data_IF_169359013807
#
_entry.id   IF_169359013807
#
_cell.length_a   1.000
_cell.length_b   1.000
_cell.length_c   1.000
_cell.angle_alpha   90.00
_cell.angle_beta   90.00
_cell.angle_gamma   90.00
#
_symmetry.space_group_name_H-M   'P 1'
#
loop_
_entity.id
_entity.type
_entity.pdbx_description
1 polymer ?
#
# COMPACT_ATOMS: atom_id res chain seq x y z
N UNK A 1 -68.64 -19.66 27.46
CA UNK A 1 -67.44 -21.06 26.80
C UNK A 1 -67.47 -20.95 25.59
N UNK A 2 -66.88 -20.19 24.65
CA UNK A 2 -66.75 -20.77 22.87
C UNK A 2 -65.89 -21.76 22.66
N UNK A 3 -66.11 -22.33 22.26
CA UNK A 3 -65.75 -23.24 21.33
C UNK A 3 -64.03 -22.86 20.44
N UNK A 4 -63.25 -23.67 20.90
CA UNK A 4 -61.72 -23.65 20.15
C UNK A 4 -62.27 -24.29 18.63
N UNK A 5 -61.94 -23.89 17.72
CA UNK A 5 -61.34 -24.90 16.14
C UNK A 5 -60.33 -25.28 15.82
N UNK A 6 -60.04 -26.35 15.78
CA UNK A 6 -59.01 -27.31 15.35
C UNK A 6 -58.51 -26.45 13.79
N UNK A 7 -57.52 -25.93 13.45
CA UNK A 7 -56.91 -25.28 12.62
C UNK A 7 -55.82 -26.04 12.21
N UNK A 8 -55.61 -27.30 11.85
CA UNK A 8 -54.66 -28.20 10.95
C UNK A 8 -54.20 -27.24 10.18
N UNK A 9 -52.39 -26.83 10.59
CA UNK A 9 -51.68 -26.76 10.24
C UNK A 9 -50.78 -27.47 8.67
N UNK A 10 -51.05 -27.24 8.00
CA UNK A 10 -50.73 -28.19 6.68
C UNK A 10 -49.96 -27.41 6.35
N UNK A 11 -48.15 -28.49 7.51
CA UNK A 11 -46.95 -27.97 6.64
C UNK A 11 -46.55 -28.34 5.21
N UNK A 12 -46.30 -27.36 4.40
CA UNK A 12 -46.08 -27.82 2.99
C UNK A 12 -44.03 -28.14 2.93
N UNK A 13 -44.38 -29.09 3.30
CA UNK A 13 -42.46 -29.35 2.90
C UNK A 13 -42.24 -29.24 0.93
N UNK A 14 -41.68 -27.93 1.34
CA UNK A 14 -41.39 -27.53 -0.22
C UNK A 14 -39.86 -28.49 0.08
N UNK A 15 -39.83 -29.40 -1.01
CA UNK A 15 -38.86 -30.71 -1.72
C UNK A 15 -38.50 -29.64 -1.92
N UNK A 16 -36.95 -28.74 -1.53
CA UNK A 16 -35.80 -28.20 -2.10
C UNK A 16 -35.48 -29.44 -3.39
N UNK A 17 -35.39 -29.36 -4.50
CA UNK A 17 -34.19 -30.20 -5.31
C UNK A 17 -33.05 -29.51 -5.49
N UNK A 18 -32.11 -29.77 -5.15
CA UNK A 18 -30.77 -29.40 -4.86
C UNK A 18 -30.65 -28.64 -6.28
N UNK A 19 -30.86 -27.69 -6.02
CA UNK A 19 -30.35 -26.49 -7.49
C UNK A 19 -28.51 -26.50 -7.09
N UNK A 20 -28.30 -27.35 -8.22
CA UNK A 20 -27.30 -27.24 -8.68
C UNK A 20 -26.14 -25.47 -8.62
N UNK A 21 -25.92 -25.55 -7.38
CA UNK A 21 -25.25 -24.53 -7.21
C UNK A 21 -24.27 -24.18 -8.33
N UNK A 22 -24.95 -23.17 -8.90
CA UNK A 22 -24.05 -22.48 -9.55
C UNK A 22 -22.88 -21.60 -8.87
N UNK A 23 -21.87 -21.70 -9.21
CA UNK A 23 -19.95 -20.91 -8.74
C UNK A 23 -20.42 -19.89 -9.45
N UNK A 24 -20.00 -18.69 -8.89
CA UNK A 24 -20.17 -17.37 -9.82
C UNK A 24 -18.67 -16.37 -8.97
N UNK A 25 -17.71 -16.15 -10.14
CA UNK A 25 -16.39 -15.36 -9.58
C UNK A 25 -16.59 -13.79 -10.36
N UNK A 26 -16.78 -12.96 -9.45
CA UNK A 26 -17.22 -11.53 -9.64
C UNK A 26 -15.80 -10.76 -9.54
N UNK A 27 -15.18 -9.67 -10.12
CA UNK A 27 -14.61 -8.58 -10.26
C UNK A 27 -14.87 -7.54 -10.26
N UNK A 28 -16.37 -7.24 -9.85
CA UNK A 28 -17.05 -5.85 -11.04
C UNK A 28 -17.01 -5.35 -9.23
N UNK A 29 -15.92 -4.90 -8.44
CA UNK A 29 -15.70 -3.89 -7.74
C UNK A 29 -14.43 -3.33 -7.87
N UNK A 30 -13.94 -2.09 -6.84
CA UNK A 30 -13.05 -1.22 -7.03
C UNK A 30 -11.75 -2.20 -6.66
N UNK A 31 -10.69 -1.84 -7.20
CA UNK A 31 -9.43 -2.83 -7.57
C UNK A 31 -9.55 -4.53 -8.14
N UNK A 32 -11.05 -4.95 -8.12
CA UNK A 32 -10.80 -6.54 -8.79
C UNK A 32 -10.54 -6.37 -9.78
N UNK A 33 -9.73 -7.52 -9.81
CA UNK A 33 -9.11 -7.95 -11.07
C UNK A 33 -8.90 -9.38 -10.61
N UNK A 34 -9.32 -10.49 -12.01
CA UNK A 34 -8.82 -11.90 -12.25
C UNK A 34 -9.23 -12.40 -13.61
N UNK A 35 -8.89 -12.91 -14.39
CA UNK A 35 -9.40 -13.74 -15.74
C UNK A 35 -9.67 -15.20 -14.66
N UNK A 36 -10.93 -15.32 -15.25
CA UNK A 36 -12.00 -16.68 -14.74
C UNK A 36 -11.70 -17.63 -16.41
N UNK A 37 -11.24 -18.98 -15.95
CA UNK A 37 -10.84 -19.58 -17.23
C UNK A 37 -11.91 -20.91 -16.95
N UNK A 38 -12.27 -21.08 -16.09
CA UNK A 38 -13.04 -21.92 -16.05
C UNK A 38 -13.59 -21.87 -14.01
N UNK A 39 -15.06 -21.95 -13.62
CA UNK A 39 -14.98 -22.65 -12.56
C UNK A 39 -16.68 -23.04 -12.72
N UNK A 40 -16.63 -24.39 -13.21
CA UNK A 40 -17.91 -25.07 -13.03
C UNK A 40 -17.87 -26.20 -11.91
N UNK A 41 -16.64 -25.95 -11.15
CA UNK A 41 -16.50 -26.96 -10.11
C UNK A 41 -15.84 -26.29 -8.99
N UNK A 42 -15.86 -26.62 -8.02
CA UNK A 42 -15.26 -25.70 -6.55
C UNK A 42 -13.65 -26.31 -6.72
N UNK A 43 -13.87 -27.84 -7.03
CA UNK A 43 -12.51 -28.51 -6.57
C UNK A 43 -11.66 -28.57 -7.98
N UNK A 44 -11.91 -27.93 -8.81
CA UNK A 44 -11.20 -27.36 -10.54
C UNK A 44 -11.65 -25.85 -11.14
N UNK A 45 -11.36 -24.75 -10.05
CA UNK A 45 -11.44 -23.66 -10.45
C UNK A 45 -9.90 -23.32 -11.12
N UNK A 46 -9.97 -22.55 -12.82
CA UNK A 46 -9.20 -22.63 -13.30
C UNK A 46 -9.39 -21.10 -13.52
N UNK A 47 -7.84 -20.08 -13.32
CA UNK A 47 -7.74 -18.67 -13.40
C UNK A 47 -6.36 -18.70 -14.13
N UNK A 48 -6.47 -16.84 -14.41
CA UNK A 48 -4.87 -16.15 -14.71
C UNK A 48 -5.48 -14.93 -14.40
N UNK A 49 -3.91 -14.40 -14.23
CA UNK A 49 -3.59 -13.10 -13.37
C UNK A 49 -3.87 -12.40 -14.67
N UNK A 50 -4.85 -10.84 -13.86
CA UNK A 50 -5.60 -9.95 -15.54
C UNK A 50 -3.81 -8.71 -15.69
N UNK A 51 -3.41 -9.02 -16.57
CA UNK A 51 -2.28 -7.67 -17.00
C UNK A 51 -2.92 -6.30 -16.22
N UNK A 52 -1.95 -5.59 -15.94
CA UNK A 52 -2.25 -4.35 -15.88
C UNK A 52 -3.24 -3.24 -17.02
N UNK A 53 -3.67 -2.55 -17.05
CA UNK A 53 -4.15 -1.84 -18.04
C UNK A 53 -3.28 -0.71 -18.96
N UNK A 54 -3.18 -0.81 -20.32
CA UNK A 54 -2.13 -0.11 -21.07
C UNK A 54 -0.69 -0.61 -20.92
N UNK A 55 -0.51 -2.08 -19.98
CA UNK A 55 1.24 -2.28 -19.86
C UNK A 55 0.82 -4.06 -19.60
N UNK A 56 1.29 -4.83 -20.42
CA UNK A 56 0.73 -6.17 -20.01
C UNK A 56 1.46 -7.09 -19.71
N UNK A 57 2.89 -6.46 -19.51
CA UNK A 57 3.70 -7.23 -19.16
C UNK A 57 4.02 -7.15 -17.37
N UNK A 58 3.00 -5.87 -16.84
CA UNK A 58 3.03 -6.34 -15.50
C UNK A 58 1.33 -6.85 -14.88
N UNK A 59 1.71 -7.97 -14.46
CA UNK A 59 0.57 -8.98 -13.69
C UNK A 59 0.67 -9.89 -12.44
N UNK A 60 0.15 -9.56 -11.73
CA UNK A 60 0.50 -10.63 -10.50
C UNK A 60 -0.69 -10.27 -8.99
N UNK A 61 -1.51 -8.81 -9.40
CA UNK A 61 -2.52 -8.35 -8.45
C UNK A 61 -3.51 -9.26 -8.62
N UNK A 62 -4.50 -9.55 -7.98
CA UNK A 62 -5.81 -10.35 -8.09
C UNK A 62 -6.23 -9.85 -6.68
N UNK A 63 -8.05 -9.82 -7.02
CA UNK A 63 -9.14 -9.52 -5.66
C UNK A 63 -10.23 -9.85 -6.49
N UNK A 64 -10.89 -10.55 -6.15
CA UNK A 64 -12.08 -11.58 -6.80
C UNK A 64 -12.96 -11.98 -5.37
N UNK A 65 -14.57 -12.47 -5.71
CA UNK A 65 -15.43 -12.48 -4.91
C UNK A 65 -15.83 -14.12 -5.31
N UNK A 66 -15.85 -15.01 -4.58
CA UNK A 66 -16.44 -16.22 -5.39
C UNK A 66 -17.59 -16.60 -4.12
N UNK A 67 -18.55 -16.90 -5.02
CA UNK A 67 -20.05 -17.31 -4.48
C UNK A 67 -20.50 -19.21 -4.41
N UNK A 68 -20.85 -19.23 -4.36
CA UNK A 68 -22.28 -20.42 -4.16
C UNK A 68 -21.51 -21.64 -3.40
N UNK A 69 -20.03 -21.92 -3.24
CA UNK A 69 -19.12 -22.46 -2.56
C UNK A 69 -18.98 -23.07 -1.14
N UNK A 70 -19.91 -22.79 -0.77
CA UNK A 70 -19.74 -23.09 0.82
C UNK A 70 -20.16 -24.38 1.12
N UNK A 71 -18.91 -24.89 1.82
CA UNK A 71 -18.79 -26.25 2.79
C UNK A 71 -17.77 -26.90 1.73
N UNK A 72 -18.07 -26.16 0.03
CA UNK A 72 -16.97 -26.64 -1.05
C UNK A 72 -15.58 -27.38 -0.60
N UNK A 73 -14.79 -27.88 -0.94
CA UNK A 73 -13.15 -27.74 -1.07
C UNK A 73 -12.56 -27.20 -2.44
N UNK A 74 -12.47 -26.07 -2.15
CA UNK A 74 -12.34 -25.07 -3.38
C UNK A 74 -10.75 -25.20 -3.52
N UNK A 75 -10.54 -25.62 -4.77
CA UNK A 75 -9.02 -25.32 -5.48
C UNK A 75 -9.07 -24.64 -6.89
N UNK A 76 -8.35 -23.20 -6.34
CA UNK A 76 -8.51 -22.03 -7.70
C UNK A 76 -6.63 -22.38 -7.78
N UNK A 77 -6.36 -22.28 -9.21
CA UNK A 77 -5.61 -22.08 -10.19
C UNK A 77 -4.86 -21.41 -10.77
N UNK A 78 -3.82 -20.26 -10.50
CA UNK A 78 -3.59 -19.16 -10.83
C UNK A 78 -2.48 -20.16 -12.64
N UNK A 79 -3.10 -20.70 -13.86
CA UNK A 79 -2.05 -21.08 -14.43
C UNK A 79 -1.33 -20.79 -15.07
N UNK A 80 -1.07 -19.22 -15.26
CA UNK A 80 -0.18 -17.99 -15.22
C UNK A 80 0.59 -17.60 -14.62
N UNK A 81 1.02 -17.94 -13.13
CA UNK A 81 1.93 -17.74 -11.93
C UNK A 81 2.77 -17.42 -12.78
N UNK A 82 3.66 -18.35 -12.99
CA UNK A 82 4.94 -18.14 -13.85
C UNK A 82 5.44 -16.93 -14.42
N UNK A 83 4.03 -16.58 -15.26
CA UNK A 83 4.31 -15.47 -15.96
C UNK A 83 4.44 -13.90 -15.37
N UNK A 84 4.16 -13.85 -14.03
CA UNK A 84 3.89 -12.84 -12.94
C UNK A 84 5.07 -11.98 -12.95
N UNK A 85 5.20 -10.65 -12.63
CA UNK A 85 5.97 -9.71 -12.78
C UNK A 85 7.33 -9.99 -11.53
N UNK A 86 7.05 -10.80 -11.06
CA UNK A 86 7.96 -11.25 -9.69
C UNK A 86 7.26 -12.48 -9.46
N UNK A 87 7.60 -12.84 -10.17
CA UNK A 87 7.52 -14.60 -10.23
C UNK A 87 8.21 -15.42 -8.42
N UNK A 88 9.36 -15.08 -8.00
CA UNK A 88 10.00 -15.18 -7.24
C UNK A 88 9.36 -15.21 -6.03
N UNK A 89 8.31 -13.79 -5.78
CA UNK A 89 7.32 -13.71 -5.24
C UNK A 89 6.38 -14.91 -4.41
N UNK A 90 6.52 -15.56 -5.29
CA UNK A 90 5.32 -16.40 -4.56
C UNK A 90 6.14 -17.37 -3.96
N UNK A 91 7.23 -17.65 -3.74
CA UNK A 91 7.82 -18.45 -2.66
C UNK A 91 7.64 -17.92 -1.20
N UNK A 92 6.61 -18.68 -0.45
CA UNK A 92 6.22 -18.89 0.97
C UNK A 92 5.23 -17.44 1.21
N UNK A 93 4.40 -17.12 0.24
CA UNK A 93 3.59 -16.41 0.07
C UNK A 93 2.16 -17.26 0.19
N UNK A 94 1.15 -16.82 0.84
CA UNK A 94 0.01 -16.85 0.80
C UNK A 94 -1.10 -15.84 0.79
N UNK A 95 -2.12 -16.33 0.01
CA UNK A 95 -3.15 -15.52 -0.71
C UNK A 95 -3.74 -15.12 0.73
N UNK A 96 -4.99 -14.23 0.68
CA UNK A 96 -5.70 -13.41 1.76
C UNK A 96 -7.19 -13.62 1.67
N UNK A 97 -7.83 -13.96 2.75
CA UNK A 97 -9.80 -14.52 2.37
C UNK A 97 -10.02 -13.83 3.06
N UNK A 98 -11.69 -12.96 2.84
CA UNK A 98 -12.53 -12.20 3.69
C UNK A 98 -13.58 -13.09 3.40
N UNK A 99 -14.19 -12.71 4.24
CA UNK A 99 -15.88 -12.53 4.50
C UNK A 99 -16.77 -11.37 4.48
N UNK A 100 -15.86 -10.35 4.84
CA UNK A 100 -16.56 -8.90 4.69
C UNK A 100 -15.65 -7.77 4.04
N UNK A 101 -14.48 -8.02 3.78
CA UNK A 101 -13.54 -7.29 3.80
C UNK A 101 -13.34 -6.06 4.41
N UNK A 102 -13.05 -6.66 5.55
CA UNK A 102 -12.71 -6.17 6.71
C UNK A 102 -11.51 -6.73 7.69
N UNK A 103 -11.94 -7.87 7.60
CA UNK A 103 -11.58 -8.79 9.08
C UNK A 103 -10.91 -10.26 7.63
N UNK A 104 -9.44 -10.10 7.41
CA UNK A 104 -8.51 -10.67 6.39
C UNK A 104 -7.72 -11.65 7.06
N UNK A 105 -7.47 -12.86 6.84
CA UNK A 105 -7.00 -14.39 7.41
C UNK A 105 -5.74 -14.54 5.93
N UNK A 106 -4.70 -15.55 6.37
CA UNK A 106 -3.90 -15.95 5.21
C UNK A 106 -4.88 -17.61 4.82
N UNK A 107 -5.10 -18.16 3.51
CA UNK A 107 -6.04 -19.33 3.46
C UNK A 107 -4.01 -19.69 2.45
N UNK A 108 -4.10 -21.30 2.51
CA UNK A 108 -3.51 -22.41 2.51
C UNK A 108 -3.31 -22.20 0.57
N UNK A 109 -1.82 -21.76 0.45
CA UNK A 109 -1.55 -21.67 -0.80
C UNK A 109 -0.01 -22.28 -0.82
N UNK A 110 0.09 -22.66 -2.72
CA UNK A 110 1.07 -22.84 -2.86
C UNK A 110 1.98 -22.43 -4.01
N UNK A 111 3.15 -22.38 -4.50
CA UNK A 111 3.31 -22.16 -5.84
C UNK A 111 4.25 -24.05 -6.43
N UNK A 112 3.87 -24.14 -7.06
CA UNK A 112 4.34 -25.49 -7.92
C UNK A 112 4.11 -25.77 -9.48
N UNK A 113 5.03 -26.19 -9.66
CA UNK A 113 4.80 -26.06 -11.79
C UNK A 113 4.88 -25.08 -12.36
N UNK A 114 4.75 -23.80 -11.70
CA UNK A 114 4.48 -22.51 -12.66
C UNK A 114 3.24 -22.20 -12.46
N UNK A 115 2.43 -22.90 -11.30
CA UNK A 115 1.02 -22.75 -11.00
C UNK A 115 1.15 -21.70 -9.45
N UNK A 116 0.29 -21.09 -9.35
CA UNK A 116 -0.30 -20.41 -8.03
C UNK A 116 -1.57 -21.37 -7.80
N UNK A 117 -1.83 -21.94 -6.84
CA UNK A 117 -2.67 -22.66 -6.20
C UNK A 117 -3.43 -23.04 -4.55
N UNK A 118 -4.79 -21.73 -4.49
CA UNK A 118 -5.43 -21.50 -3.24
C UNK A 118 -6.03 -23.37 -3.15
N UNK A 119 -5.59 -23.55 -2.02
CA UNK A 119 -7.06 -24.54 -1.68
C UNK A 119 -7.74 -23.88 -0.13
N UNK A 120 -8.79 -24.20 -0.12
CA UNK A 120 -9.86 -23.48 1.32
C UNK A 120 -11.23 -23.61 0.99
N UNK A 121 -12.00 -24.27 2.18
CA UNK A 121 -13.21 -24.54 2.13
C UNK A 121 -14.13 -23.13 3.00
N UNK A 122 -14.42 -22.77 2.34
CA UNK A 122 -15.37 -21.47 2.82
C UNK A 122 -16.39 -22.01 3.55
N UNK A 123 -16.63 -20.91 4.66
CA UNK A 123 -17.95 -21.46 5.34
C UNK A 123 -18.84 -20.59 5.22
N UNK A 124 -18.92 -19.90 4.08
CA UNK A 124 -20.12 -18.65 4.14
C UNK A 124 -20.59 -19.13 2.56
N UNK A 125 -21.74 -18.77 1.99
CA UNK A 125 -21.91 -18.50 0.52
C UNK A 125 -20.79 -17.34 -0.66
N UNK A 126 -20.26 -16.79 0.27
CA UNK A 126 -19.97 -15.05 -0.84
C UNK A 126 -18.75 -15.10 0.29
N UNK A 127 -17.10 -14.92 -0.71
CA UNK A 127 -15.54 -15.09 0.30
C UNK A 127 -15.16 -14.08 -0.80
N UNK A 128 -14.14 -13.46 -0.35
CA UNK A 128 -13.36 -12.47 -1.30
C UNK A 128 -11.70 -13.03 -0.81
N UNK A 129 -11.12 -13.32 -2.04
CA UNK A 129 -9.22 -13.67 -2.35
C UNK A 129 -8.81 -12.68 -2.97
N UNK A 130 -8.03 -12.06 -2.48
CA UNK A 130 -6.80 -10.80 -2.88
C UNK A 130 -5.21 -11.25 -2.46
N UNK A 131 -4.43 -11.01 -3.28
CA UNK A 131 -3.03 -10.78 -3.34
C UNK A 131 -2.78 -10.26 -2.10
N UNK A 132 -3.05 -9.21 -1.63
CA UNK A 132 -3.05 -8.41 -0.08
C UNK A 132 -4.28 -7.91 0.45
N UNK A 133 -4.20 -7.38 1.67
CA UNK A 133 -5.50 -6.82 1.99
C UNK A 133 -5.40 -5.13 1.29
N UNK A 134 -7.10 -5.27 0.76
CA UNK A 134 -7.45 -4.34 -0.35
C UNK A 134 -7.56 -3.16 0.53
N UNK A 135 -6.77 -1.79 -0.25
CA UNK A 135 -7.51 -0.62 0.53
C UNK A 135 -8.30 0.30 -0.70
N UNK A 136 -9.30 0.25 -0.58
CA UNK A 136 -10.62 0.67 -1.79
C UNK A 136 -10.71 2.03 -1.60
N UNK A 137 -11.36 2.89 -2.74
CA UNK A 137 -11.10 4.33 -3.19
C UNK A 137 -12.33 4.92 -1.92
N UNK A 138 -13.07 4.09 -1.13
CA UNK A 138 -13.92 4.51 -0.33
C UNK A 138 -13.57 4.44 0.78
N UNK A 139 -12.28 3.45 1.25
CA UNK A 139 -11.24 4.04 2.42
C UNK A 139 -10.52 4.93 2.09
N UNK A 140 -10.45 5.65 1.24
CA UNK A 140 -8.96 6.69 0.76
C UNK A 140 -10.03 8.05 1.11
N UNK A 141 -11.01 7.66 0.59
CA UNK A 141 -12.14 9.11 0.67
C UNK A 141 -12.63 9.47 2.32
N UNK A 142 -12.39 8.45 3.23
CA UNK A 142 -13.03 8.07 4.38
C UNK A 142 -11.31 8.91 5.56
N UNK A 143 -10.73 8.50 5.05
CA UNK A 143 -9.03 8.64 5.41
C UNK A 143 -8.64 10.12 5.28
N UNK A 144 -9.28 10.83 3.74
CA UNK A 144 -9.71 12.17 3.49
C UNK A 144 -9.91 13.08 4.46
N UNK A 145 -11.38 12.97 4.56
CA UNK A 145 -12.68 13.05 5.71
C UNK A 145 -12.28 13.35 6.96
N UNK A 146 -11.26 12.08 7.40
CA UNK A 146 -10.59 12.08 8.78
C UNK A 146 -9.79 13.40 9.34
N UNK A 147 -8.98 13.22 8.01
CA UNK A 147 -7.96 14.32 8.39
C UNK A 147 -8.16 15.84 8.43
N UNK A 148 -9.27 16.01 7.55
CA UNK A 148 -10.06 17.21 7.27
C UNK A 148 -10.59 17.53 8.94
N UNK A 149 -11.41 16.16 9.09
CA UNK A 149 -11.98 16.75 10.65
C UNK A 149 -11.22 17.20 11.62
N UNK A 150 -10.21 16.81 11.60
CA UNK A 150 -8.58 16.48 12.85
C UNK A 150 -8.44 18.26 12.90
N UNK A 151 -8.88 19.36 12.21
CA UNK A 151 -8.71 20.82 12.06
C UNK A 151 -7.24 21.08 11.86
N UNK A 152 -6.11 20.50 11.68
CA UNK A 152 -4.81 20.33 11.51
C UNK A 152 -4.37 20.34 9.96
N UNK A 153 -5.39 19.58 9.27
CA UNK A 153 -5.27 19.25 7.91
C UNK A 153 -5.72 20.36 7.04
N UNK A 154 -5.06 20.40 5.45
CA UNK A 154 -5.83 21.27 4.59
C UNK A 154 -5.48 20.52 3.26
N UNK A 155 -6.42 19.86 2.71
CA UNK A 155 -6.57 19.04 1.58
C UNK A 155 -6.56 19.95 0.40
N UNK A 156 -5.74 20.08 -0.63
CA UNK A 156 -5.77 20.52 -2.11
C UNK A 156 -5.95 19.32 -2.73
N UNK A 157 -6.38 20.12 -4.12
CA UNK A 157 -6.40 19.04 -5.19
C UNK A 157 -5.22 19.52 -6.31
N UNK A 158 -4.34 18.76 -6.08
CA UNK A 158 -3.18 18.84 -7.30
C UNK A 158 -3.42 19.16 -8.55
N UNK A 159 -4.13 18.68 -9.07
CA UNK A 159 -4.60 17.87 -10.53
C UNK A 159 -5.33 16.64 -11.13
N UNK A 160 -5.59 16.73 -12.13
CA UNK A 160 -6.31 15.17 -12.38
C UNK A 160 -4.96 14.23 -13.13
N UNK A 161 -5.42 13.04 -12.36
CA UNK A 161 -4.50 11.85 -12.85
C UNK A 161 -5.46 11.43 -14.81
N UNK A 162 -4.63 10.50 -15.59
CA UNK A 162 -5.40 10.17 -16.54
C UNK A 162 -6.57 9.88 -16.63
N UNK A 163 -7.65 9.10 -15.79
CA UNK A 163 -8.78 8.68 -15.79
C UNK A 163 -9.85 9.94 -15.14
N UNK A 164 -9.13 10.91 -14.81
CA UNK A 164 -9.70 12.35 -14.60
C UNK A 164 -10.08 11.94 -12.67
N UNK A 165 -9.22 11.38 -11.82
CA UNK A 165 -9.40 11.48 -10.29
C UNK A 165 -8.87 12.61 -9.88
N UNK A 166 -9.02 13.20 -8.64
CA UNK A 166 -8.19 13.87 -7.86
C UNK A 166 -6.52 13.43 -7.49
N UNK A 167 -5.69 14.56 -7.38
CA UNK A 167 -4.21 13.94 -7.27
C UNK A 167 -4.36 15.15 -5.52
N UNK A 168 -4.51 14.31 -4.20
CA UNK A 168 -5.09 14.56 -3.22
C UNK A 168 -3.51 15.26 -2.40
N UNK A 169 -3.13 16.65 -2.11
CA UNK A 169 -2.14 16.84 -1.48
C UNK A 169 -2.34 17.53 0.33
N UNK A 170 -1.83 16.20 0.91
CA UNK A 170 -2.44 17.34 2.70
C UNK A 170 -1.24 17.87 2.92
N UNK A 171 -2.24 19.31 3.59
CA UNK A 171 -0.80 19.80 4.15
C UNK A 171 -1.40 20.00 5.66
N UNK A 172 -0.37 19.28 6.47
CA UNK A 172 -0.76 19.14 7.88
C UNK A 172 0.47 20.25 8.60
N UNK A 173 0.34 21.46 9.61
CA UNK A 173 1.10 21.91 10.38
C UNK A 173 0.79 23.77 9.96
N UNK A 174 2.17 24.20 10.26
CA UNK A 174 2.03 26.17 10.74
C UNK A 174 1.76 26.33 9.15
N UNK A 175 2.87 25.78 8.22
CA UNK A 175 3.06 26.61 7.01
C UNK A 175 3.82 27.52 7.04
N UNK A 176 4.72 27.56 8.39
CA UNK A 176 5.61 29.18 8.18
C UNK A 176 6.70 28.33 7.22
N UNK A 177 7.07 29.86 6.97
CA UNK A 177 8.44 29.77 5.86
C UNK A 177 9.59 28.50 6.64
N UNK A 178 10.11 29.07 7.56
CA UNK A 178 10.77 29.00 8.91
C UNK A 178 10.95 27.17 8.84
N UNK A 179 9.63 26.08 8.90
CA UNK A 179 9.28 25.31 9.06
C UNK A 179 10.23 23.66 8.31
N UNK A 180 10.61 23.33 8.55
CA UNK A 180 10.89 22.07 8.01
C UNK A 180 10.09 21.50 7.16
N UNK A 181 10.00 20.88 5.96
CA UNK A 181 9.38 20.48 4.76
C UNK A 181 9.34 19.60 4.44
N UNK A 182 8.28 18.37 4.86
CA UNK A 182 8.63 16.74 4.98
C UNK A 182 7.55 16.26 4.33
N UNK A 183 8.08 15.41 3.25
CA UNK A 183 6.89 14.82 2.51
C UNK A 183 7.08 13.65 2.37
N UNK A 184 6.10 12.95 2.56
CA UNK A 184 5.41 11.33 2.40
C UNK A 184 4.21 11.09 1.48
N UNK A 185 4.95 10.60 0.42
CA UNK A 185 3.93 9.87 -0.47
C UNK A 185 3.94 7.95 -0.31
N UNK A 186 3.22 7.74 -0.80
CA UNK A 186 2.45 6.44 -1.09
C UNK A 186 2.09 5.77 -2.23
N UNK A 187 2.13 4.44 -2.37
CA UNK A 187 1.15 3.84 -3.33
C UNK A 187 1.45 4.39 -5.20
N UNK A 188 2.98 4.42 -5.22
CA UNK A 188 2.89 4.89 -6.45
C UNK A 188 2.81 3.24 -7.61
N UNK A 189 3.05 2.01 -6.81
CA UNK A 189 1.96 1.12 -7.18
C UNK A 189 0.81 0.73 -6.93
N UNK A 190 0.39 0.42 -7.89
CA UNK A 190 -1.16 0.52 -7.04
C UNK A 190 -1.69 -0.75 -6.14
N UNK A 191 -0.80 -2.10 -6.65
CA UNK A 191 -0.90 -3.55 -5.93
C UNK A 191 -0.09 -3.28 -4.67
N UNK A 192 0.54 -2.15 -4.31
CA UNK A 192 1.19 -2.13 -2.70
C UNK A 192 0.46 -1.11 -1.95
N UNK A 193 -0.62 -2.16 -1.46
CA UNK A 193 -2.00 -1.91 -0.90
C UNK A 193 -1.46 -1.16 0.44
N UNK A 194 -0.45 -2.18 0.92
CA UNK A 194 0.41 -1.93 2.43
C UNK A 194 0.59 -0.29 2.57
N UNK A 195 1.14 0.30 2.07
CA UNK A 195 1.09 1.79 1.53
C UNK A 195 0.20 2.72 2.24
N UNK A 196 -0.81 2.15 2.04
CA UNK A 196 -2.00 3.00 2.19
C UNK A 196 -2.63 2.56 3.78
N UNK A 197 -2.34 1.28 3.95
CA UNK A 197 -2.73 1.29 5.52
C UNK A 197 -2.03 1.31 6.62
N UNK A 198 -0.60 1.96 5.89
CA UNK A 198 0.43 2.80 6.67
C UNK A 198 0.12 4.19 6.66
N UNK A 199 -0.61 4.87 5.58
CA UNK A 199 -0.83 6.28 5.62
C UNK A 199 -2.06 6.35 6.75
N UNK A 200 -2.67 5.31 7.13
CA UNK A 200 -4.14 5.48 7.86
C UNK A 200 -3.10 5.89 9.59
N UNK A 201 -2.23 4.39 9.71
CA UNK A 201 -1.53 4.74 10.70
C UNK A 201 -0.39 6.32 11.18
N UNK A 202 0.00 6.44 10.42
CA UNK A 202 0.81 7.11 10.07
C UNK A 202 0.18 8.87 10.14
N UNK A 203 -1.07 8.87 9.50
CA UNK A 203 -2.19 10.11 9.64
C UNK A 203 -2.96 10.24 11.08
N UNK A 204 -3.36 8.83 11.21
CA UNK A 204 -4.10 8.95 12.91
C UNK A 204 -3.22 9.24 14.04
N UNK A 205 -2.02 9.16 13.78
CA UNK A 205 -0.89 9.28 15.05
C UNK A 205 -0.57 10.82 14.95
N UNK A 206 -0.20 11.55 13.67
CA UNK A 206 0.26 12.79 13.33
C UNK A 206 -1.13 14.08 13.47
N UNK A 207 -1.95 13.71 13.75
CA UNK A 207 -3.21 14.50 13.44
C UNK A 207 -3.62 14.45 15.43
N UNK A 208 -3.35 13.42 16.08
CA UNK A 208 -3.53 13.29 17.13
C UNK A 208 -3.08 14.70 17.92
N UNK A 209 -3.97 15.63 18.53
CA UNK A 209 -3.62 16.95 19.43
C UNK A 209 -2.80 16.31 20.75
N UNK A 210 -3.03 14.95 21.30
CA UNK A 210 -2.80 15.08 22.13
C UNK A 210 -1.20 14.22 22.47
N UNK A 211 -1.01 13.38 21.29
CA UNK A 211 0.34 12.92 20.68
C UNK A 211 1.76 13.60 20.98
N UNK A 212 2.57 13.45 21.87
CA UNK A 212 3.30 14.45 22.75
C UNK A 212 4.59 14.49 21.29
N UNK A 213 4.43 13.25 20.25
CA UNK A 213 5.63 13.47 19.23
C UNK A 213 5.23 14.00 18.39
N UNK A 214 3.52 13.93 17.68
CA UNK A 214 3.39 14.48 16.92
C UNK A 214 3.19 16.16 16.97
N UNK A 215 2.81 16.78 18.46
CA UNK A 215 2.84 17.84 18.85
C UNK A 215 4.59 18.51 18.49
N UNK A 216 5.49 17.98 18.94
CA UNK A 216 6.74 18.39 18.85
C UNK A 216 7.53 18.41 17.36
N UNK A 217 7.18 17.54 16.52
CA UNK A 217 6.89 17.31 15.01
C UNK A 217 6.24 18.45 14.16
N UNK A 218 5.04 19.00 14.74
CA UNK A 218 4.01 20.08 14.39
C UNK A 218 4.68 21.62 14.70
N UNK A 219 5.54 21.66 15.82
CA UNK A 219 5.44 23.02 16.16
C UNK A 219 7.34 23.30 15.20
N UNK A 220 7.98 22.22 14.62
CA UNK A 220 8.90 22.52 13.53
C UNK A 220 8.76 22.14 12.26
N UNK A 221 7.77 21.40 11.70
CA UNK A 221 7.64 20.94 10.70
C UNK A 221 6.18 21.24 10.19
N UNK A 222 6.33 21.19 8.97
CA UNK A 222 4.95 21.17 7.40
C UNK A 222 5.03 19.84 7.10
N UNK A 223 4.24 19.36 7.08
CA UNK A 223 4.20 17.90 6.28
C UNK A 223 3.30 18.24 4.90
N UNK A 224 3.38 17.81 4.11
CA UNK A 224 3.11 17.47 2.57
C UNK A 224 3.03 16.03 2.17
N UNK A 225 1.85 15.49 2.59
CA UNK A 225 1.34 14.00 2.36
C UNK A 225 0.53 13.41 1.02
N UNK A 226 1.04 12.76 0.38
CA UNK A 226 -0.12 12.45 -0.68
C UNK A 226 -0.25 10.68 -0.52
N UNK A 227 -1.51 10.71 0.06
CA UNK A 227 -1.63 9.25 0.88
C UNK A 227 -1.92 8.43 -0.68
N UNK A 228 -2.48 8.92 -1.71
CA UNK A 228 -2.17 7.46 -2.70
C UNK A 228 -1.75 8.34 -3.88
N UNK A 229 -0.28 8.02 -4.45
CA UNK A 229 -0.06 8.45 -5.59
C UNK A 229 -0.42 7.68 -7.38
N UNK A 230 -1.10 6.40 -7.17
CA UNK A 230 -1.54 6.45 -8.12
C UNK A 230 -3.37 5.94 -8.20
N UNK A 231 -4.30 6.87 -7.88
CA UNK A 231 -5.58 6.09 -7.61
C UNK A 231 -6.69 5.72 -8.91
N UNK A 232 -5.77 5.99 -10.06
CA UNK A 232 -6.50 5.20 -11.31
C UNK A 232 -6.14 3.74 -11.15
N UNK A 233 -4.85 3.49 -10.85
CA UNK A 233 -4.36 2.37 -11.34
C UNK A 233 -4.91 1.48 -9.74
N UNK A 234 -4.92 2.06 -8.89
CA UNK A 234 -5.89 1.00 -7.58
C UNK A 234 -7.22 0.73 -7.70
N UNK A 235 -7.98 1.81 -8.41
CA UNK A 235 -9.61 1.49 -8.87
C UNK A 235 -9.58 0.30 -10.09
N UNK A 236 -8.65 0.66 -10.72
CA UNK A 236 -8.33 -0.84 -12.23
C UNK A 236 -8.27 -2.05 -11.66
N UNK A 237 -7.44 -1.89 -10.45
CA UNK A 237 -6.75 -3.08 -9.74
C UNK A 237 -5.74 -3.85 -10.79
N UNK A 238 -4.75 -2.67 -11.03
CA UNK A 238 -3.29 -2.99 -11.11
C UNK A 238 -2.40 -2.84 -10.27
N UNK A 239 -1.37 -3.51 -10.98
CA UNK A 239 -0.25 -4.36 -10.23
C UNK A 239 0.79 -3.00 -9.95
N UNK A 240 1.14 -2.30 -11.32
CA UNK A 240 2.44 -1.76 -10.84
C UNK A 240 2.15 -0.18 -11.49
N UNK A 241 1.59 -0.21 -12.45
CA UNK A 241 1.40 1.15 -13.13
C UNK A 241 -0.37 2.07 -13.35
N UNK A 242 0.10 2.91 -13.23
CA UNK A 242 -1.20 4.11 -13.61
C UNK A 242 -1.97 3.99 -15.10
N UNK A 243 -3.45 4.32 -15.31
CA UNK A 243 -4.12 4.31 -16.50
C UNK A 243 -3.37 4.08 -17.75
N UNK A 244 -2.25 5.03 -18.08
CA UNK A 244 -1.35 5.52 -19.27
C UNK A 244 -0.69 4.22 -19.53
N UNK A 245 -0.59 2.87 -18.35
CA UNK A 245 0.63 1.81 -18.30
C UNK A 245 2.04 2.61 -17.91
N UNK A 246 2.22 3.74 -17.50
CA UNK A 246 3.77 4.64 -16.98
C UNK A 246 3.96 3.96 -15.34
N UNK A 247 4.98 3.33 -14.74
CA UNK A 247 5.24 3.00 -14.10
C UNK A 247 6.05 4.37 -13.02
N UNK A 248 5.36 4.99 -12.13
CA UNK A 248 5.57 5.89 -11.23
C UNK A 248 6.76 6.28 -11.07
N UNK A 249 7.52 5.09 -10.34
CA UNK A 249 8.62 5.40 -10.15
C UNK A 249 9.68 4.84 -10.84
N UNK A 250 9.87 5.21 -12.12
CA UNK A 250 10.15 5.71 -13.30
C UNK A 250 10.25 6.72 -13.75
N UNK A 251 9.22 8.06 -13.54
CA UNK A 251 8.99 9.07 -14.32
C UNK A 251 9.52 9.85 -13.74
N UNK A 252 10.68 9.99 -12.28
CA UNK A 252 10.54 11.21 -11.26
C UNK A 252 11.75 11.93 -12.44
N UNK A 253 12.18 12.19 -13.10
CA UNK A 253 13.51 12.24 -14.01
C UNK A 253 12.67 13.22 -14.82
N UNK A 254 11.61 12.98 -15.90
CA UNK A 254 11.13 13.58 -16.75
C UNK A 254 9.54 13.23 -17.08
N UNK A 255 8.75 13.62 -16.13
CA UNK A 255 7.39 13.05 -16.07
C UNK A 255 6.49 13.90 -16.90
N UNK A 256 5.77 13.63 -17.43
CA UNK A 256 4.72 14.68 -18.14
C UNK A 256 2.95 14.14 -17.78
N UNK A 257 2.27 15.34 -18.21
CA UNK A 257 0.92 15.14 -17.65
C UNK A 257 0.14 14.42 -18.48
N UNK A 258 0.72 13.96 -19.72
CA UNK A 258 -0.47 12.58 -20.40
C UNK A 258 0.04 11.53 -20.32
N UNK A 259 1.26 11.66 -19.54
CA UNK A 259 1.79 9.76 -19.13
C UNK A 259 1.92 9.52 -17.62
N UNK A 260 2.07 10.41 -16.75
CA UNK A 260 2.54 10.74 -15.54
C UNK A 260 2.00 11.61 -14.71
N UNK A 261 1.05 12.37 -14.64
CA UNK A 261 0.10 13.33 -13.79
C UNK A 261 0.42 13.49 -12.82
N UNK A 262 0.37 12.21 -12.22
CA UNK A 262 0.57 12.41 -10.52
C UNK A 262 2.14 12.36 -10.36
N UNK A 263 2.94 12.08 -10.86
CA UNK A 263 4.68 13.29 -10.47
C UNK A 263 4.96 14.18 -10.88
N UNK A 264 3.96 14.79 -12.36
CA UNK A 264 4.28 16.06 -12.95
C UNK A 264 4.09 16.33 -11.95
N UNK A 265 2.21 16.42 -11.19
CA UNK A 265 1.59 17.81 -10.52
C UNK A 265 2.70 17.67 -8.67
N UNK A 266 2.99 16.44 -8.44
CA UNK A 266 3.74 16.77 -7.09
C UNK A 266 4.97 16.96 -7.14
N UNK A 267 5.68 16.63 -8.41
CA UNK A 267 7.32 17.19 -8.41
C UNK A 267 7.15 18.54 -8.26
N UNK A 268 6.24 19.34 -9.32
CA UNK A 268 5.95 20.49 -9.25
C UNK A 268 5.94 21.28 -7.93
N UNK A 269 4.66 20.77 -7.12
CA UNK A 269 4.74 20.96 -5.98
C UNK A 269 5.71 21.07 -4.90
N UNK A 270 6.46 20.56 -4.52
CA UNK A 270 8.00 20.08 -4.19
C UNK A 270 8.96 20.94 -4.54
N UNK A 271 9.23 21.34 -6.05
CA UNK A 271 9.76 22.18 -6.33
C UNK A 271 9.28 23.46 -5.46
N UNK A 272 8.00 23.88 -5.51
CA UNK A 272 7.29 25.43 -4.87
C UNK A 272 7.84 25.48 -3.61
N UNK A 273 8.19 24.48 -2.65
CA UNK A 273 7.35 23.69 -1.36
C UNK A 273 8.94 23.77 -1.06
N UNK A 274 10.19 23.50 -1.54
CA UNK A 274 10.86 22.51 -0.75
C UNK A 274 11.23 21.34 -0.33
N UNK A 275 11.83 20.54 -0.01
CA UNK A 275 11.88 19.22 1.05
C UNK A 275 13.34 19.50 1.68
N UNK A 276 12.79 19.00 2.93
CA UNK A 276 13.95 18.87 4.13
C UNK A 276 14.14 17.10 4.57
N UNK A 277 12.93 16.33 4.20
CA UNK A 277 13.31 15.06 4.91
C UNK A 277 11.79 14.32 3.97
N UNK A 278 11.93 13.55 3.02
CA UNK A 278 10.92 12.84 1.84
C UNK A 278 11.21 11.36 2.26
N UNK A 279 9.68 10.54 2.15
CA UNK A 279 9.36 9.33 2.68
C UNK A 279 8.24 8.70 1.59
N UNK A 280 8.97 7.54 0.95
CA UNK A 280 8.27 7.04 -0.48
C UNK A 280 8.10 5.86 0.21
N UNK A 281 6.56 5.58 0.44
CA UNK A 281 5.71 4.08 1.19
C UNK A 281 5.51 3.06 0.25
N UNK A 282 6.30 2.02 0.01
CA UNK A 282 5.93 0.98 -0.77
C UNK A 282 5.72 -0.19 -0.40
N UNK A 283 5.89 -1.96 -1.26
CA UNK A 283 5.64 -2.91 -1.16
C UNK A 283 6.14 -4.20 -1.66
N UNK A 284 7.25 -4.74 -1.30
CA UNK A 284 8.24 -5.81 -1.68
C UNK A 284 7.62 -7.01 -2.14
N UNK A 285 7.57 -7.81 -3.31
CA UNK A 285 7.02 -8.73 -3.26
C UNK A 285 7.68 -10.00 -3.03
N UNK A 286 9.83 -9.94 -3.15
CA UNK A 286 10.61 -10.93 -2.70
C UNK A 286 10.36 -10.98 -1.28
N UNK A 287 10.90 -9.79 -0.87
CA UNK A 287 11.78 -9.78 0.64
C UNK A 287 11.12 -9.83 1.48
N UNK A 288 10.88 -10.69 2.27
CA UNK A 288 10.07 -11.07 3.53
C UNK A 288 10.42 -9.74 4.92
N UNK A 289 11.23 -8.35 4.17
CA UNK A 289 11.19 -7.93 5.35
C UNK A 289 10.76 -6.05 5.34
N UNK A 290 10.81 -5.60 6.60
CA UNK A 290 10.21 -4.11 6.53
C UNK A 290 11.59 -3.43 6.66
N UNK A 291 11.96 -2.46 5.45
CA UNK A 291 13.55 -2.28 5.39
C UNK A 291 13.43 -1.01 5.00
N UNK A 292 14.32 0.06 5.01
CA UNK A 292 14.69 1.56 4.07
C UNK A 292 15.43 1.56 3.54
N UNK A 293 15.30 1.75 1.74
CA UNK A 293 16.17 1.98 0.73
C UNK A 293 16.52 3.66 1.05
N UNK A 294 17.90 3.90 1.24
CA UNK A 294 18.60 5.40 1.18
C UNK A 294 18.93 6.14 -0.30
N UNK A 295 19.41 6.57 0.19
CA UNK A 295 20.40 7.57 -1.39
C UNK A 295 21.49 7.28 -1.56
N UNK A 296 22.59 5.85 -0.95
CA UNK A 296 23.72 6.22 -1.50
C UNK A 296 24.54 6.29 -2.52
N UNK A 297 23.95 5.66 -3.35
CA UNK A 297 24.55 6.18 -4.89
C UNK A 297 24.21 7.01 -5.76
N UNK A 298 23.55 8.28 -4.97
CA UNK A 298 23.23 9.67 -5.88
C UNK A 298 24.29 10.62 -5.86
N UNK A 299 24.49 11.29 -7.06
CA UNK A 299 26.07 12.16 -6.88
C UNK A 299 26.21 13.09 -6.12
N UNK A 300 24.80 13.55 -5.16
CA UNK A 300 25.08 14.85 -4.23
C UNK A 300 25.09 14.35 -2.80
N UNK A 301 25.22 12.76 -2.65
CA UNK A 301 24.98 11.93 -1.22
C UNK A 301 26.30 12.67 -0.75
N UNK A 302 26.71 12.85 0.78
CA UNK A 302 27.28 13.40 1.37
C UNK A 302 27.06 13.14 3.01
N UNK A 303 28.74 13.36 3.50
CA UNK A 303 28.95 12.34 5.08
C UNK A 303 27.60 13.21 6.21
N UNK A 304 26.76 14.33 5.57
CA UNK A 304 25.72 15.17 6.22
C UNK A 304 24.46 13.67 5.98
N UNK A 305 24.33 13.76 4.83
CA UNK A 305 23.15 12.96 4.48
C UNK A 305 23.32 11.39 5.00
N UNK A 306 24.31 10.83 5.28
CA UNK A 306 24.76 9.26 5.46
C UNK A 306 24.80 9.68 7.31
N UNK A 307 24.90 10.94 7.89
CA UNK A 307 24.61 10.92 9.42
C UNK A 307 23.47 10.83 9.97
N UNK A 308 22.80 11.83 9.12
CA UNK A 308 20.79 11.56 9.28
C UNK A 308 20.10 10.13 8.64
N UNK A 309 21.12 9.68 8.14
CA UNK A 309 20.56 8.33 7.56
C UNK A 309 20.64 7.55 8.61
N UNK A 310 21.87 7.26 9.20
CA UNK A 310 22.36 6.33 10.34
C UNK A 310 20.98 6.98 11.62
N UNK A 311 20.72 8.36 11.84
CA UNK A 311 20.33 8.58 13.19
C UNK A 311 18.54 8.22 13.04
N UNK A 312 18.09 8.61 11.60
CA UNK A 312 16.57 7.76 11.66
C UNK A 312 16.68 6.19 11.67
N UNK A 313 17.39 5.36 10.35
CA UNK A 313 17.40 3.59 11.06
C UNK A 313 17.44 3.23 12.32
N UNK A 314 18.56 4.33 13.26
CA UNK A 314 18.57 3.77 14.99
C UNK A 314 17.17 3.84 15.03
N UNK A 315 16.75 5.11 15.46
CA UNK A 315 15.43 5.65 15.63
C UNK A 315 14.64 4.99 15.38
N UNK A 316 14.51 4.42 14.35
CA UNK A 316 13.24 3.64 13.67
C UNK A 316 13.08 2.21 14.60
N UNK A 317 14.52 1.30 14.37
CA UNK A 317 14.77 0.26 15.01
C UNK A 317 14.37 0.04 16.70
N UNK A 318 14.56 0.99 17.22
CA UNK A 318 14.04 2.11 18.36
C UNK A 318 12.65 1.75 18.21
N UNK A 319 12.05 2.09 17.36
CA UNK A 319 10.53 2.38 17.75
C UNK A 319 9.52 1.37 16.96
N UNK A 320 10.12 0.56 16.31
CA UNK A 320 9.30 -0.64 15.71
C UNK A 320 10.44 -1.76 15.68
N UNK A 321 9.70 -3.10 16.35
CA UNK A 321 10.24 -4.39 16.02
C UNK A 321 10.01 -5.08 14.70
N UNK A 322 9.56 -4.49 14.06
CA UNK A 322 9.36 -4.84 12.60
C UNK A 322 9.80 -4.64 11.46
N UNK A 323 10.65 -2.82 12.20
CA UNK A 323 11.91 -2.69 11.31
C UNK A 323 13.49 -3.30 11.62
N UNK A 324 13.90 -3.90 10.27
CA UNK A 324 15.32 -4.18 10.40
C UNK A 324 16.24 -3.03 9.42
N UNK A 325 17.81 -3.36 9.65
CA UNK A 325 18.80 -2.67 8.79
C UNK A 325 19.85 -3.62 7.72
N UNK A 326 19.41 -5.14 7.91
CA UNK A 326 20.27 -6.24 7.64
C UNK A 326 19.95 -6.48 6.58
N UNK A 327 18.66 -6.65 6.01
CA UNK A 327 18.42 -6.98 4.62
C UNK A 327 17.33 -5.90 4.03
N UNK A 328 18.14 -5.93 2.85
CA UNK A 328 17.23 -4.77 2.15
C UNK A 328 18.48 -4.80 0.50
N UNK A 329 17.77 -4.13 -0.20
CA UNK A 329 18.06 -3.74 -1.77
C UNK A 329 19.69 -3.30 -1.56
N UNK A 330 20.44 -3.90 -2.51
CA UNK A 330 21.91 -3.78 -2.98
C UNK A 330 22.39 -2.10 -3.20
N UNK A 331 23.40 -1.52 -2.55
CA UNK A 331 23.58 -0.34 -2.25
C UNK A 331 23.99 0.08 -3.54
N UNK A 332 23.34 1.37 -4.46
CA UNK A 332 24.09 1.37 -5.60
C UNK A 332 25.25 2.30 -5.64
N UNK A 333 26.34 2.10 -6.38
CA UNK A 333 27.92 2.69 -6.37
C UNK A 333 27.63 3.65 -6.34
N UNK A 334 28.47 4.82 -6.04
CA UNK A 334 28.66 6.21 -5.80
C UNK A 334 28.14 6.85 -7.35
N UNK A 335 27.38 7.71 -7.34
CA UNK A 335 26.61 8.61 -8.53
C UNK A 335 26.18 7.51 -9.33
N UNK A 336 25.60 6.31 -9.06
CA UNK A 336 24.84 4.86 -9.91
C UNK A 336 23.39 5.19 -9.85
N UNK A 337 23.10 5.95 -8.81
CA UNK A 337 21.30 5.75 -8.67
C UNK A 337 20.86 6.11 -10.00
N UNK A 338 19.38 5.87 -10.10
CA UNK A 338 18.16 5.87 -11.19
C UNK A 338 17.91 6.79 -10.94
N UNK A 339 18.10 7.97 -11.20
CA UNK A 339 17.34 9.65 -10.33
C UNK A 339 16.01 9.00 -11.55
N UNK A 340 15.65 8.07 -12.12
CA UNK A 340 13.78 8.28 -12.68
C UNK A 340 13.33 7.50 -11.99
N UNK A 341 13.98 7.03 -10.31
CA UNK A 341 13.14 6.98 -8.88
C UNK A 341 13.15 8.13 -8.22
N UNK A 342 11.86 7.96 -7.49
CA UNK A 342 11.48 9.16 -6.85
C UNK A 342 12.35 9.16 -5.22
N UNK A 343 13.22 8.49 -4.73
CA UNK A 343 13.75 8.79 -3.79
C UNK A 343 14.91 9.05 -4.24
N UNK A 344 15.29 8.77 -5.29
CA UNK A 344 16.89 9.09 -5.90
C UNK A 344 16.75 10.25 -6.49
N UNK A 345 15.52 10.92 -6.74
CA UNK A 345 15.91 11.90 -7.47
C UNK A 345 15.42 13.44 -6.37
N UNK A 346 14.73 12.85 -5.30
CA UNK A 346 14.38 14.26 -4.52
C UNK A 346 15.74 14.16 -3.42
N UNK A 347 15.86 12.67 -2.88
CA UNK A 347 17.40 13.02 -2.35
C UNK A 347 18.50 13.64 -2.84
N UNK A 348 18.58 13.28 -4.45
CA UNK A 348 19.76 14.33 -5.24
C UNK A 348 19.10 15.65 -5.45
N UNK A 349 18.27 15.91 -5.73
CA UNK A 349 17.63 17.59 -5.97
C UNK A 349 17.84 18.22 -4.79
N UNK A 350 17.07 17.84 -3.94
CA UNK A 350 16.74 18.60 -2.69
C UNK A 350 18.11 18.57 -1.42
N UNK A 351 18.91 17.72 -1.78
CA UNK A 351 20.03 17.36 -0.68
C UNK A 351 19.38 17.32 0.59
N UNK A 352 18.73 16.33 0.61
CA UNK A 352 17.28 15.64 1.71
C UNK A 352 18.00 14.52 2.31
N UNK A 353 17.44 14.28 3.54
CA UNK A 353 16.98 12.61 3.65
C UNK A 353 16.25 12.14 2.77
N UNK A 354 16.28 11.05 2.17
CA UNK A 354 14.86 10.16 1.35
C UNK A 354 15.07 9.00 1.26
N UNK A 355 14.17 8.26 2.03
CA UNK A 355 13.48 6.85 2.00
C UNK A 355 12.56 6.52 1.19
N UNK A 356 13.05 5.39 0.60
CA UNK A 356 12.02 4.15 0.12
C UNK A 356 11.75 3.47 1.18
N UNK A 357 10.19 3.27 1.79
CA UNK A 357 10.16 2.36 3.01
C UNK A 357 9.49 0.97 2.46
N UNK A 358 10.04 -0.05 2.21
CA UNK A 358 9.48 -1.58 1.99
C UNK A 358 8.78 -2.21 3.08
N UNK A 359 7.62 -2.94 2.99
CA UNK A 359 7.05 -3.84 3.37
C UNK A 359 6.91 -4.89 3.01
N UNK A 360 6.67 -6.06 3.04
CA UNK A 360 6.51 -7.84 2.87
C UNK A 360 5.21 -7.51 1.94
N UNK A 361 5.02 -8.30 1.18
CA UNK A 361 3.55 -9.31 0.58
C UNK A 361 3.51 -10.40 1.73
N UNK A 362 4.40 -10.65 1.88
CA UNK A 362 4.37 -12.14 2.43
C UNK A 362 4.59 -11.80 4.32
N UNK A 363 4.79 -12.88 4.96
CA UNK A 363 5.26 -12.08 6.53
C UNK A 363 6.31 -11.83 6.66
N UNK A 364 6.67 -11.09 7.37
CA UNK A 364 7.80 -10.64 8.27
C UNK A 364 8.75 -11.85 8.73
N UNK A 365 9.88 -11.82 8.21
CA UNK A 365 10.99 -13.10 8.64
C UNK A 365 11.23 -12.40 9.64
N UNK A 366 11.70 -11.46 10.22
CA UNK A 366 11.92 -11.39 11.71
C UNK A 366 11.06 -11.35 12.88
N UNK A 367 10.06 -11.63 12.79
CA UNK A 367 8.85 -11.54 13.79
C UNK A 367 7.65 -12.00 12.74
N UNK A 368 7.81 -13.18 12.64
CA UNK A 368 6.78 -13.97 11.62
C UNK A 368 5.53 -13.77 12.83
N UNK A 369 4.24 -14.25 11.90
CA UNK A 369 2.96 -14.44 12.82
C UNK A 369 2.00 -15.42 11.47
N UNK A 370 1.83 -16.41 11.90
CA UNK A 370 1.78 -18.01 11.35
C UNK A 370 0.44 -18.02 10.56
N UNK A 371 -0.69 -16.54 11.57
CA UNK A 371 -2.25 -16.99 10.98
C UNK A 371 -2.27 -15.91 10.32
N UNK A 372 -1.83 -14.89 10.33
CA UNK A 372 -1.76 -13.40 9.47
C UNK A 372 -1.36 -12.95 8.70
N UNK A 373 0.58 -13.11 9.02
CA UNK A 373 1.62 -13.01 8.24
C UNK A 373 1.73 -11.40 8.18
N UNK A 374 2.06 -10.52 7.52
CA UNK A 374 2.18 -9.03 7.29
C UNK A 374 0.96 -9.09 6.93
N UNK A 375 0.28 -7.82 7.24
CA UNK A 375 -0.97 -7.55 7.08
C UNK A 375 -1.40 -6.11 6.86
N UNK A 376 -2.44 -5.56 7.07
CA UNK A 376 -3.26 -3.96 7.29
C UNK A 376 -3.06 -3.06 8.42
N UNK A 377 -3.27 -4.44 9.94
CA UNK A 377 -2.77 -4.22 11.12
C UNK A 377 -1.66 -3.79 11.52
N UNK A 378 -0.62 -4.35 10.67
CA UNK A 378 0.75 -4.41 11.04
C UNK A 378 1.54 -3.16 10.08
N UNK A 379 0.99 -3.43 8.99
CA UNK A 379 1.21 -2.00 8.23
C UNK A 379 0.83 -0.77 9.19
N UNK A 380 -0.38 -0.42 9.93
CA UNK A 380 -0.88 0.51 10.39
C UNK A 380 -0.26 1.10 11.61
N UNK A 381 -0.03 0.12 12.31
CA UNK A 381 1.04 0.48 13.65
C UNK A 381 2.41 0.82 12.96
N UNK A 382 3.01 0.09 11.17
CA UNK A 382 4.44 0.51 11.83
C UNK A 382 4.12 2.14 11.16
N UNK A 383 3.44 2.60 10.56
CA UNK A 383 3.05 3.77 9.96
C UNK A 383 2.85 4.88 11.59
N UNK A 384 2.10 4.15 12.38
CA UNK A 384 1.97 4.92 13.69
C UNK A 384 3.84 5.24 14.48
N UNK A 385 4.64 4.14 14.32
CA UNK A 385 5.71 4.17 14.53
C UNK A 385 6.96 5.08 13.83
N UNK A 386 6.86 5.35 12.74
CA UNK A 386 7.82 6.31 12.01
C UNK A 386 7.59 7.68 12.33
N UNK A 387 6.74 8.21 12.93
CA UNK A 387 6.98 10.03 13.57
C UNK A 387 7.67 10.21 14.71
N UNK A 388 8.55 8.71 15.27
CA UNK A 388 9.79 8.62 16.26
C UNK A 388 10.80 8.92 15.24
N UNK A 389 11.34 8.19 14.46
CA UNK A 389 12.48 8.46 13.75
C UNK A 389 12.23 9.70 12.71
N UNK A 390 11.08 10.00 12.23
CA UNK A 390 11.15 11.52 11.79
C UNK A 390 11.30 12.19 12.63
N UNK A 391 11.18 12.32 13.42
CA UNK A 391 11.48 13.42 15.17
C UNK A 391 12.78 13.53 15.36
N UNK A 392 13.14 12.23 15.16
CA UNK A 392 14.98 12.21 15.61
C UNK A 392 15.63 12.79 14.67
N UNK A 393 15.66 12.81 13.02
CA UNK A 393 16.14 13.59 11.99
C UNK A 393 15.54 15.06 12.31
N UNK A 394 14.41 15.64 11.99
CA UNK A 394 13.90 16.77 12.47
C UNK A 394 14.36 17.96 13.54
N UNK A 395 14.71 17.02 14.01
CA UNK A 395 15.69 17.70 15.44
C UNK A 395 16.79 17.85 15.21
N UNK A 396 17.83 17.05 14.22
CA UNK A 396 18.77 17.26 14.10
C UNK A 396 18.62 18.54 12.71
N UNK A 397 17.73 18.50 11.61
CA UNK A 397 17.78 19.59 11.09
C UNK A 397 17.72 20.90 11.22
N UNK A 398 16.41 20.64 12.58
CA UNK A 398 16.39 21.82 13.17
C UNK A 398 17.50 22.83 13.87
N UNK A 399 18.58 21.84 14.57
CA UNK A 399 19.53 22.40 15.18
C UNK A 399 20.51 22.76 13.80
N UNK A 400 20.93 22.35 12.69
CA UNK A 400 21.61 22.80 11.43
C UNK A 400 20.97 24.14 11.29
N UNK A 401 19.55 24.24 10.91
CA UNK A 401 19.10 25.36 10.44
C UNK A 401 19.55 26.70 11.90
N UNK A 402 19.42 26.25 12.94
CA UNK A 402 19.94 27.22 14.00
C UNK A 402 21.16 27.69 14.08
N UNK A 403 22.11 27.11 13.62
CA UNK A 403 23.70 27.55 13.70
C UNK A 403 24.33 27.92 12.46
N UNK A 404 23.41 27.85 11.28
CA UNK A 404 23.53 29.09 9.96
C UNK A 404 23.06 29.84 10.50
N UNK A 405 22.23 30.45 11.34
CA UNK A 405 21.28 31.87 11.86
C UNK A 405 22.62 32.56 12.56
N UNK A 406 23.06 32.20 12.95
CA UNK A 406 23.90 32.18 14.01
C UNK A 406 25.27 33.28 14.32
N UNK A 407 25.61 32.78 12.33
CA UNK A 407 27.11 33.64 11.94
C UNK A 407 26.87 34.84 10.77
#
# INVERSE_FOLDING_TARGET
MPHYGNKRIIARFFSHLPTRKMLKISTRFDGGAVIVREAARADSIRLALRPDTAAPHFKQWFYFRLQGAAYENCVMRFEDAHEAAYPAGWEGYQAVASYDRQNWFRVPTQYENGELVITHTPLANSIYYAYFEPYSSEQHLNLLGEAQGSGLCQIEDLGSTVDGRDINLLTIGSRAESDLKIWVIARQHPGETMAEWFMEGFLSRLLDHQDPTARALLDKATFYVVPNMNPDGAALGNLRTNAAGANLNREWLEPSIERSPEVYFVRERMHETGVDLFLDIHGDEGLPYVFAAGTEGVPNYDARIAALENLFKTAFQAASPDFQDEYGYPKDAAGKANLSMATAYVGNTFRCLAYTLEMPFKDNANLPDDDFGWNGQRSLRLGESILSPILAAANALWRERGQDGAE
#
